data_IF_660086862317
#
_entry.id   IF_660086862317
#
_cell.length_a   1.000
_cell.length_b   1.000
_cell.length_c   1.000
_cell.angle_alpha   90.00
_cell.angle_beta   90.00
_cell.angle_gamma   90.00
#
_symmetry.space_group_name_H-M   'P 1'
#
loop_
_entity.id
_entity.type
_entity.pdbx_description
1 polymer ?
#
# COMPACT_ATOMS: atom_id res chain seq x y z
N UNK A 1 -2.70 -8.56 4.99
CA UNK A 1 -2.90 -8.27 7.12
C UNK A 1 -1.87 -9.20 7.74
N UNK A 2 -0.98 -8.57 8.04
CA UNK A 2 0.33 -9.10 8.96
C UNK A 2 -0.22 -9.47 10.84
N UNK A 3 0.51 -10.69 10.58
CA UNK A 3 0.46 -11.04 12.09
C UNK A 3 0.24 -10.36 13.43
N UNK A 4 0.84 -9.62 13.21
CA UNK A 4 0.98 -8.53 14.26
C UNK A 4 2.61 -8.93 15.21
N UNK A 5 2.41 -10.21 15.11
CA UNK A 5 3.34 -10.92 15.97
C UNK A 5 4.38 -11.85 16.32
N UNK A 6 5.28 -11.79 14.85
CA UNK A 6 6.09 -12.57 14.49
C UNK A 6 7.30 -11.34 14.73
N UNK A 7 8.58 -11.72 14.70
CA UNK A 7 10.01 -10.80 14.63
C UNK A 7 9.89 -9.97 13.57
N UNK A 8 9.73 -10.26 12.23
CA UNK A 8 9.32 -9.49 10.98
C UNK A 8 8.57 -8.12 11.34
N UNK A 9 6.67 -8.23 12.22
CA UNK A 9 6.05 -7.38 12.08
C UNK A 9 6.46 -6.62 13.05
N UNK A 10 7.02 -7.18 14.42
CA UNK A 10 7.32 -6.37 15.83
C UNK A 10 8.15 -5.13 15.42
N UNK A 11 9.50 -5.70 13.97
CA UNK A 11 10.29 -4.71 13.68
C UNK A 11 10.24 -3.69 12.78
N UNK A 12 8.90 -3.72 12.71
CA UNK A 12 8.10 -3.01 11.33
C UNK A 12 8.41 -3.31 9.87
N UNK A 13 9.43 -4.69 9.38
CA UNK A 13 9.43 -5.44 8.38
C UNK A 13 8.21 -6.11 8.35
N UNK A 14 7.31 -5.67 8.06
CA UNK A 14 6.10 -6.62 8.42
C UNK A 14 5.54 -7.52 6.19
N UNK A 15 6.61 -6.73 5.57
CA UNK A 15 6.48 -7.45 4.48
C UNK A 15 7.41 -9.01 4.22
N UNK A 16 8.03 -8.89 5.31
CA UNK A 16 8.43 -10.52 5.32
C UNK A 16 7.88 -11.52 6.22
N UNK A 17 6.42 -11.10 6.76
CA UNK A 17 5.68 -11.33 7.32
C UNK A 17 5.18 -13.11 6.70
N UNK A 18 5.48 -14.39 7.63
CA UNK A 18 5.10 -15.57 6.28
C UNK A 18 3.49 -16.15 7.02
N UNK A 19 3.21 -15.29 7.99
CA UNK A 19 1.82 -15.29 8.20
C UNK A 19 0.85 -14.32 7.60
N UNK A 20 1.20 -13.61 6.45
CA UNK A 20 0.84 -11.78 5.90
C UNK A 20 -0.93 -12.83 5.20
N UNK A 21 -1.71 -12.42 5.10
CA UNK A 21 -3.00 -12.91 4.43
C UNK A 21 -3.31 -11.73 3.76
N UNK A 22 -3.91 -11.60 2.29
CA UNK A 22 -4.10 -10.76 1.62
C UNK A 22 -5.81 -10.43 1.67
N UNK A 23 -6.20 -8.80 1.56
CA UNK A 23 -7.92 -8.93 1.71
C UNK A 23 -8.27 -9.09 -0.31
N UNK A 24 -9.07 -9.42 -0.31
CA UNK A 24 -9.60 -9.78 -1.90
C UNK A 24 -8.59 -11.26 -1.63
N UNK A 25 -7.70 -11.72 -1.57
CA UNK A 25 -6.85 -13.00 -1.86
C UNK A 25 -7.42 -14.04 -0.45
N UNK A 26 -6.77 -14.20 0.18
CA UNK A 26 -7.35 -15.45 1.21
C UNK A 26 -8.36 -14.76 1.72
N UNK A 27 -8.78 -13.61 2.37
CA UNK A 27 -9.45 -13.38 3.22
C UNK A 27 -10.78 -12.59 2.02
N UNK A 28 -11.82 -12.43 2.56
CA UNK A 28 -12.72 -11.48 1.36
C UNK A 28 -12.75 -9.91 1.16
N UNK A 29 -13.03 -9.30 0.17
CA UNK A 29 -12.37 -8.56 -0.26
C UNK A 29 -13.41 -6.93 -0.06
N UNK A 30 -12.77 -6.59 -0.37
CA UNK A 30 -13.95 -4.77 -0.76
C UNK A 30 -14.84 -4.56 -1.73
N UNK A 31 -14.95 -5.81 -2.39
CA UNK A 31 -16.70 -5.99 -3.82
C UNK A 31 -17.53 -6.67 -2.86
N UNK A 32 -18.15 -5.59 -1.87
CA UNK A 32 -18.77 -5.74 -1.49
C UNK A 32 -19.48 -4.68 -0.95
N UNK A 33 -20.51 -4.55 -0.07
CA UNK A 33 -21.36 -3.57 0.32
C UNK A 33 -20.61 -3.50 1.99
N UNK A 34 -20.15 -4.43 2.56
CA UNK A 34 -19.28 -4.70 3.59
C UNK A 34 -17.95 -5.32 3.36
N UNK A 35 -17.00 -4.85 4.20
CA UNK A 35 -15.80 -6.06 4.91
C UNK A 35 -15.42 -6.01 6.09
N UNK A 36 -14.40 -6.95 6.29
CA UNK A 36 -13.85 -6.92 7.71
C UNK A 36 -12.73 -6.80 7.62
N UNK A 37 -12.44 -6.08 8.33
CA UNK A 37 -10.80 -5.56 8.23
C UNK A 37 -10.40 -5.33 10.33
N UNK A 38 -8.98 -5.70 10.27
CA UNK A 38 -8.79 -5.49 11.63
C UNK A 38 -8.44 -3.70 11.69
N UNK A 39 -8.31 -3.10 12.62
CA UNK A 39 -8.60 -1.65 12.87
C UNK A 39 -6.93 -1.14 12.32
N UNK A 40 -6.23 -1.66 12.63
CA UNK A 40 -4.94 -1.70 11.96
C UNK A 40 -4.19 -1.36 10.53
N UNK A 41 -5.39 -1.75 9.81
CA UNK A 41 -5.38 -1.68 8.83
C UNK A 41 -6.21 -0.44 8.32
N UNK A 42 -6.82 0.02 9.16
CA UNK A 42 -8.23 1.15 8.85
C UNK A 42 -7.32 2.58 8.95
N UNK A 43 -7.78 2.92 8.09
CA UNK A 43 -6.89 5.20 7.26
C UNK A 43 -7.63 6.02 7.98
N UNK A 44 -7.46 7.13 7.89
CA UNK A 44 -8.30 8.03 7.94
C UNK A 44 -8.03 8.63 6.56
N UNK A 45 -9.30 8.88 5.90
CA UNK A 45 -9.42 9.39 4.64
C UNK A 45 -9.36 11.04 5.01
N UNK A 46 -8.39 11.99 4.53
CA UNK A 46 -8.84 13.14 4.60
C UNK A 46 -9.79 14.02 4.17
N UNK A 47 -10.58 14.99 5.09
CA UNK A 47 -11.68 15.38 4.55
C UNK A 47 -11.78 16.33 3.08
N UNK A 48 -11.04 16.56 2.86
CA UNK A 48 -10.52 17.04 1.50
C UNK A 48 -10.88 16.15 0.07
N UNK A 49 -10.44 14.61 0.25
CA UNK A 49 -10.56 13.82 -0.31
C UNK A 49 -11.64 12.65 -0.80
N UNK A 50 -12.19 12.27 -1.83
CA UNK A 50 -13.08 11.87 -2.53
C UNK A 50 -13.17 10.43 -2.10
N UNK A 51 -14.57 9.65 -1.54
CA UNK A 51 -13.71 8.01 -1.79
C UNK A 51 -13.41 7.63 -2.53
N UNK A 52 -13.44 7.70 -3.75
CA UNK A 52 -13.17 6.88 -5.04
C UNK A 52 -11.59 7.16 -5.51
N UNK A 53 -10.82 8.87 -4.84
CA UNK A 53 -9.53 8.79 -4.96
C UNK A 53 -8.74 8.18 -3.81
N UNK A 54 -9.56 7.81 -2.43
CA UNK A 54 -9.00 7.56 -1.33
C UNK A 54 -8.78 6.04 -1.64
N UNK A 55 -9.69 5.28 -2.23
CA UNK A 55 -9.67 3.49 -2.59
C UNK A 55 -8.58 3.68 -3.63
N UNK A 56 -7.91 4.10 -4.50
CA UNK A 56 -6.77 4.10 -4.85
C UNK A 56 -5.93 4.14 -4.03
N UNK A 57 -5.20 4.58 -3.56
CA UNK A 57 -3.92 4.91 -2.53
C UNK A 57 -3.11 3.67 -2.07
N UNK A 58 -3.96 2.90 -1.24
CA UNK A 58 -3.80 1.68 -0.66
C UNK A 58 -2.79 0.89 -1.13
N UNK A 59 -3.20 0.64 -2.49
CA UNK A 59 -2.60 -0.30 -2.98
C UNK A 59 -1.55 0.74 -4.00
N UNK A 60 -1.74 0.90 -4.71
CA UNK A 60 -0.88 1.79 -5.98
C UNK A 60 -0.30 2.15 -5.29
N UNK A 61 -0.42 3.83 -4.65
CA UNK A 61 0.56 4.99 -3.68
C UNK A 61 1.45 4.07 -3.46
N UNK A 62 1.06 3.55 -2.30
CA UNK A 62 1.76 3.07 -1.25
C UNK A 62 2.67 1.52 -2.04
N UNK A 63 2.78 1.36 -2.92
CA UNK A 63 3.53 0.46 -3.29
C UNK A 63 4.20 1.57 -4.81
N UNK A 64 3.60 2.43 -4.81
CA UNK A 64 5.21 3.40 -5.45
C UNK A 64 6.39 3.90 -4.28
N UNK A 65 4.93 4.58 -3.39
CA UNK A 65 6.25 5.01 -2.59
C UNK A 65 7.04 4.17 -1.68
N UNK A 66 6.35 2.73 -1.62
CA UNK A 66 7.51 1.76 -0.64
C UNK A 66 8.57 1.68 -1.71
N UNK A 67 8.62 1.62 -3.33
CA UNK A 67 9.69 1.58 -4.26
C UNK A 67 10.24 2.61 -4.07
N UNK A 68 10.26 3.62 -4.30
CA UNK A 68 10.64 5.14 -4.48
C UNK A 68 11.38 5.84 -2.98
N UNK A 69 10.70 5.80 -1.97
CA UNK A 69 11.00 6.61 -0.79
C UNK A 69 11.94 5.05 -0.01
N UNK A 70 11.10 4.15 0.31
CA UNK A 70 11.37 2.95 1.71
C UNK A 70 12.35 2.13 1.37
N UNK A 71 12.43 1.79 -0.36
CA UNK A 71 13.68 0.79 -1.20
C UNK A 71 14.89 1.45 -1.54
N UNK A 72 14.66 2.34 -2.43
CA UNK A 72 15.59 2.93 -3.50
C UNK A 72 15.99 4.58 -2.50
N UNK A 73 15.65 4.58 -1.76
CA UNK A 73 15.69 6.49 -1.17
C UNK A 73 16.04 7.27 -1.82
N UNK A 74 14.98 7.32 -2.76
CA UNK A 74 15.44 8.51 -3.93
C UNK A 74 15.54 9.64 -3.30
N UNK A 75 16.92 10.17 -3.79
CA UNK A 75 17.12 11.38 -3.61
C UNK A 75 16.72 12.67 -4.82
N UNK A 76 16.88 13.95 -4.08
CA UNK A 76 16.03 15.37 -5.15
C UNK A 76 17.84 15.10 -6.13
N UNK A 77 17.54 16.04 -7.19
CA UNK A 77 18.46 15.04 -8.46
C UNK A 77 18.53 14.10 -9.22
N UNK A 78 18.72 13.05 -8.74
CA UNK A 78 18.41 11.32 -8.89
C UNK A 78 17.28 11.22 -10.28
N UNK A 79 18.03 10.60 -11.34
CA UNK A 79 16.94 9.87 -12.30
C UNK A 79 16.40 8.57 -12.35
N UNK A 80 14.83 8.97 -12.51
CA UNK A 80 14.44 7.73 -12.34
C UNK A 80 13.73 7.23 -13.62
N UNK A 81 13.65 5.98 -14.20
CA UNK A 81 12.81 5.34 -15.08
C UNK A 81 11.95 4.72 -14.32
N UNK A 82 10.44 5.17 -15.07
CA UNK A 82 8.87 4.78 -14.26
C UNK A 82 8.53 3.90 -15.96
N UNK A 83 8.59 2.41 -15.84
CA UNK A 83 8.42 1.61 -16.74
C UNK A 83 6.66 1.69 -16.78
N UNK A 84 5.95 1.63 -17.70
CA UNK A 84 4.65 1.48 -17.91
C UNK A 84 3.46 2.42 -17.13
N UNK A 85 4.02 3.73 -17.41
CA UNK A 85 3.34 5.23 -16.38
C UNK A 85 2.13 5.44 -16.21
N UNK A 86 1.43 4.83 -17.55
CA UNK A 86 -0.52 4.45 -17.37
C UNK A 86 -0.88 3.56 -16.71
N UNK A 87 -0.28 3.08 -16.29
CA UNK A 87 -0.47 1.70 -15.21
C UNK A 87 -0.78 2.32 -13.44
N UNK A 88 -1.41 1.63 -12.66
CA UNK A 88 -1.84 2.53 -11.13
C UNK A 88 -0.84 2.78 -10.50
N UNK A 89 0.32 1.92 -10.67
CA UNK A 89 1.37 2.26 -9.78
C UNK A 89 2.28 3.20 -10.46
N UNK A 90 2.32 3.25 -11.50
CA UNK A 90 3.23 3.79 -12.94
C UNK A 90 2.59 5.37 -12.29
N UNK A 91 1.62 5.38 -12.71
CA UNK A 91 1.25 6.76 -12.46
C UNK A 91 1.38 7.75 -11.27
N UNK A 92 0.98 6.95 -10.13
CA UNK A 92 2.17 7.59 -8.76
C UNK A 92 3.24 7.65 -8.45
N UNK A 93 4.25 7.17 -9.46
CA UNK A 93 5.89 7.22 -9.46
C UNK A 93 6.32 8.64 -10.44
N UNK A 94 5.44 9.33 -11.21
CA UNK A 94 5.55 10.80 -11.93
C UNK A 94 5.08 11.61 -10.66
N UNK A 95 4.05 11.38 -9.66
CA UNK A 95 3.59 12.29 -8.97
C UNK A 95 4.49 12.95 -7.53
#
# INVERSE_FOLDING_TARGET
MKCGVCAPCVLGRDEFCERQKRLGGELDGGHAQYCKVPVANVQRIPDAMGWEEAATLPLAGHTAWHCLIERVELQPWEDVLVNAVGSGVGSFGLA
#
